data_IF_801675115817
#
_entry.id   IF_801675115817
#
_cell.length_a   1.000
_cell.length_b   1.000
_cell.length_c   1.000
_cell.angle_alpha   90.00
_cell.angle_beta   90.00
_cell.angle_gamma   90.00
#
_symmetry.space_group_name_H-M   'P 1'
#
loop_
_entity.id
_entity.type
_entity.pdbx_description
1 polymer ?
#
# COMPACT_ATOMS: atom_id res chain seq x y z
N UNK A 1 4.50 11.61 51.47
CA UNK A 1 3.82 11.75 50.66
C UNK A 1 4.10 12.79 49.64
N UNK A 2 4.48 12.27 48.88
CA UNK A 2 4.90 12.88 47.34
C UNK A 2 4.34 11.70 46.09
N UNK A 3 3.24 12.61 45.58
CA UNK A 3 2.75 11.68 44.29
C UNK A 3 3.44 11.79 43.40
N UNK A 4 4.38 10.11 42.64
CA UNK A 4 4.85 10.39 41.39
C UNK A 4 3.71 9.86 40.60
N UNK A 5 3.22 10.78 40.09
CA UNK A 5 2.15 10.32 39.05
C UNK A 5 2.78 10.29 37.45
N UNK A 6 3.82 8.83 37.66
CA UNK A 6 4.19 8.72 36.04
C UNK A 6 3.23 7.68 35.50
N UNK A 7 2.19 8.76 34.73
CA UNK A 7 1.28 8.27 34.18
C UNK A 7 1.67 8.10 32.54
N UNK A 8 2.42 6.86 31.98
CA UNK A 8 2.34 6.48 30.86
C UNK A 8 1.99 7.52 29.53
N UNK A 9 3.32 7.78 28.72
CA UNK A 9 3.22 8.80 27.10
C UNK A 9 3.27 7.41 25.87
N UNK A 10 2.01 6.65 26.24
CA UNK A 10 1.64 6.16 24.71
C UNK A 10 1.28 7.12 24.19
N UNK A 11 2.09 7.67 23.22
CA UNK A 11 1.81 8.20 21.41
C UNK A 11 1.08 6.91 21.20
N UNK A 12 0.15 7.27 19.98
CA UNK A 12 -0.79 6.44 19.53
C UNK A 12 0.34 5.09 19.15
N UNK A 13 -0.51 4.08 19.34
CA UNK A 13 0.40 2.95 19.29
C UNK A 13 0.53 2.63 17.39
N UNK A 14 1.66 2.67 16.86
CA UNK A 14 2.12 2.59 15.87
C UNK A 14 1.62 1.08 15.01
N UNK A 15 1.13 0.80 13.71
CA UNK A 15 0.35 -0.13 13.24
C UNK A 15 1.22 -0.19 12.78
N UNK A 16 1.36 -2.46 13.48
CA UNK A 16 2.17 -3.42 12.90
C UNK A 16 1.79 -3.42 11.84
N UNK A 17 3.08 -3.04 10.78
CA UNK A 17 3.00 -3.53 8.90
C UNK A 17 3.08 -4.76 8.45
N UNK A 18 3.48 -5.53 9.57
CA UNK A 18 3.02 -6.92 9.13
C UNK A 18 1.95 -7.41 9.09
N UNK A 19 0.73 -7.06 9.60
CA UNK A 19 -0.26 -7.53 9.25
C UNK A 19 -1.38 -7.44 8.07
N UNK A 20 -0.72 -6.41 6.94
CA UNK A 20 -1.02 -5.63 6.22
C UNK A 20 -0.16 -6.30 4.68
N UNK A 21 -0.49 -6.93 3.98
CA UNK A 21 0.31 -6.30 2.71
C UNK A 21 -0.19 -4.57 1.83
N UNK A 22 1.04 -4.69 0.72
CA UNK A 22 -0.03 -3.67 0.47
C UNK A 22 0.61 -3.58 -0.84
N UNK A 23 0.00 -2.74 -1.78
CA UNK A 23 -0.12 -2.36 -2.92
C UNK A 23 0.27 -0.56 -3.51
N UNK A 24 1.46 0.02 -4.30
CA UNK A 24 1.41 1.20 -4.56
C UNK A 24 1.00 1.17 -6.08
N UNK A 25 -0.12 1.66 -6.53
CA UNK A 25 -0.13 2.37 -8.11
C UNK A 25 0.19 3.59 -8.16
N UNK A 26 0.97 3.49 -9.36
CA UNK A 26 1.57 4.79 -10.09
C UNK A 26 0.73 5.32 -10.62
N UNK A 27 0.96 7.12 -10.34
CA UNK A 27 0.69 8.03 -10.95
C UNK A 27 1.19 7.75 -12.42
N UNK A 28 0.48 8.03 -13.45
CA UNK A 28 0.83 8.35 -14.30
C UNK A 28 0.66 9.08 -15.30
N UNK A 29 0.73 10.38 -15.45
CA UNK A 29 0.32 11.57 -16.16
C UNK A 29 1.01 12.07 -17.69
N UNK A 30 0.16 12.35 -18.52
CA UNK A 30 1.40 12.90 -19.90
C UNK A 30 1.25 14.03 -19.34
N UNK A 31 2.28 14.69 -19.84
CA UNK A 31 2.41 16.24 -19.80
C UNK A 31 2.87 16.70 -21.02
N UNK A 32 3.51 18.03 -21.66
CA UNK A 32 3.47 18.67 -22.86
C UNK A 32 4.63 18.32 -23.74
N UNK A 33 5.41 17.17 -23.25
CA UNK A 33 5.95 16.30 -24.49
C UNK A 33 6.76 15.57 -23.70
N UNK A 34 6.06 15.17 -22.85
CA UNK A 34 6.20 13.40 -22.50
C UNK A 34 5.74 12.72 -21.38
N UNK A 35 5.68 12.09 -20.38
CA UNK A 35 5.28 11.23 -18.99
C UNK A 35 5.86 11.12 -18.17
N UNK A 36 5.31 11.84 -17.23
CA UNK A 36 5.74 11.88 -15.74
C UNK A 36 5.14 10.86 -14.80
N UNK A 37 6.17 10.04 -14.52
CA UNK A 37 5.32 8.72 -13.73
C UNK A 37 6.00 9.30 -12.06
N UNK A 38 5.05 8.94 -10.77
CA UNK A 38 5.39 9.25 -9.39
C UNK A 38 4.37 7.74 -8.61
N UNK A 39 5.14 7.95 -7.55
CA UNK A 39 4.11 7.05 -6.49
C UNK A 39 3.46 8.25 -5.35
N UNK A 40 2.20 7.57 -5.62
CA UNK A 40 1.23 8.74 -4.30
C UNK A 40 2.04 8.81 -3.26
N UNK A 41 1.99 10.04 -2.57
CA UNK A 41 2.78 10.50 -1.00
C UNK A 41 4.51 10.23 -1.53
N UNK A 42 5.14 10.25 -2.47
CA UNK A 42 6.74 10.50 -2.77
C UNK A 42 7.29 11.54 -3.02
N UNK A 43 7.91 12.28 -2.88
CA UNK A 43 8.44 13.69 -3.23
C UNK A 43 9.41 13.54 -4.68
N UNK A 44 9.56 12.33 -5.06
CA UNK A 44 10.21 12.10 -6.63
C UNK A 44 9.17 11.36 -8.02
N UNK A 45 9.74 11.64 -8.43
CA UNK A 45 9.02 11.57 -10.03
C UNK A 45 10.07 11.16 -10.92
N UNK A 46 9.70 10.64 -12.23
CA UNK A 46 10.76 10.56 -13.29
C UNK A 46 9.45 10.67 -14.69
N UNK A 47 10.47 11.24 -15.50
CA UNK A 47 10.38 12.17 -16.90
C UNK A 47 10.08 10.85 -17.47
N UNK A 48 9.98 10.43 -18.79
CA UNK A 48 10.58 9.59 -20.19
C UNK A 48 9.70 10.13 -21.59
N UNK A 49 10.07 9.60 -22.61
CA UNK A 49 9.32 9.90 -23.99
C UNK A 49 7.76 9.49 -23.96
N UNK A 50 7.62 8.28 -23.31
CA UNK A 50 7.05 7.27 -23.68
C UNK A 50 5.83 6.82 -22.09
N UNK A 51 4.80 6.38 -22.04
CA UNK A 51 4.15 6.17 -20.97
C UNK A 51 5.14 4.85 -20.27
N UNK A 52 5.56 3.83 -21.51
CA UNK A 52 6.10 2.74 -20.85
C UNK A 52 7.50 2.93 -20.51
N UNK A 53 7.98 3.49 -20.96
CA UNK A 53 9.60 4.26 -20.59
C UNK A 53 9.62 5.25 -19.32
N UNK A 54 8.80 5.87 -18.77
CA UNK A 54 7.86 6.73 -17.39
C UNK A 54 8.13 5.14 -16.14
N UNK A 55 7.12 4.03 -16.86
CA UNK A 55 6.66 3.67 -15.90
C UNK A 55 8.03 2.28 -15.68
N UNK A 56 9.27 2.22 -16.90
CA UNK A 56 9.70 1.50 -16.39
C UNK A 56 10.94 2.25 -15.47
N UNK A 57 11.38 3.51 -15.51
CA UNK A 57 12.31 4.41 -14.70
C UNK A 57 11.75 4.13 -13.77
N UNK A 58 10.28 4.34 -13.26
CA UNK A 58 9.76 4.88 -11.94
C UNK A 58 10.23 3.30 -11.17
N UNK A 59 10.26 2.35 -11.72
CA UNK A 59 10.13 1.03 -10.75
C UNK A 59 11.81 0.64 -10.95
N UNK A 60 12.85 1.07 -11.70
CA UNK A 60 14.25 1.40 -11.77
C UNK A 60 14.67 2.37 -10.25
N UNK A 61 14.18 3.76 -10.01
CA UNK A 61 13.82 4.37 -9.06
C UNK A 61 13.60 3.66 -7.54
N UNK A 62 12.44 3.05 -7.79
CA UNK A 62 11.98 2.70 -6.59
C UNK A 62 13.09 1.28 -5.74
N UNK A 63 13.76 0.19 -7.26
CA UNK A 63 14.39 -0.48 -6.84
C UNK A 63 15.68 0.38 -5.83
N UNK A 64 16.28 1.23 -6.91
CA UNK A 64 17.73 2.27 -6.36
C UNK A 64 17.16 2.54 -5.10
N UNK A 65 16.47 2.88 -4.52
CA UNK A 65 16.32 3.75 -3.35
C UNK A 65 15.85 2.27 -2.04
N UNK A 66 15.21 0.90 -2.66
CA UNK A 66 15.73 -0.13 -1.74
C UNK A 66 16.87 -0.62 -1.74
N UNK A 67 17.55 -0.87 -2.55
CA UNK A 67 18.98 -0.99 -2.17
C UNK A 67 19.93 -0.51 -1.44
N UNK A 68 19.69 0.74 -1.61
CA UNK A 68 20.23 1.76 -0.48
C UNK A 68 19.88 1.88 0.80
N UNK A 69 18.68 0.31 1.17
CA UNK A 69 18.74 0.14 2.55
C UNK A 69 17.44 0.59 3.04
N UNK A 70 16.58 1.45 2.46
CA UNK A 70 15.11 2.06 2.72
C UNK A 70 14.22 1.45 2.16
N UNK A 71 13.01 0.88 2.74
CA UNK A 71 12.11 1.03 1.89
C UNK A 71 11.61 1.99 1.51
N UNK A 72 11.38 3.11 0.23
CA UNK A 72 10.84 4.63 0.27
C UNK A 72 9.42 4.46 0.29
N UNK A 73 8.42 3.31 0.44
CA UNK A 73 7.26 3.28 0.89
C UNK A 73 7.12 3.19 2.50
N UNK A 74 7.40 2.98 3.37
CA UNK A 74 7.59 2.61 4.62
C UNK A 74 6.66 3.65 5.59
N UNK A 75 6.66 4.82 5.00
CA UNK A 75 6.51 6.02 5.89
C UNK A 75 4.90 6.10 4.55
N UNK A 76 4.70 5.76 3.68
CA UNK A 76 3.32 6.14 3.22
C UNK A 76 2.88 4.71 3.52
N UNK A 77 2.90 3.60 3.84
CA UNK A 77 1.94 2.94 4.60
C UNK A 77 1.64 3.00 6.37
N UNK A 78 2.53 3.47 6.60
CA UNK A 78 1.74 4.03 7.81
C UNK A 78 1.35 5.41 7.77
N UNK A 79 1.27 6.52 7.44
CA UNK A 79 0.14 7.14 6.46
C UNK A 79 -0.80 6.57 6.12
N UNK A 80 -0.66 5.64 4.97
CA UNK A 80 -2.39 4.85 4.79
C UNK A 80 -3.03 4.69 5.70
N UNK A 81 -2.50 3.89 6.60
CA UNK A 81 -3.20 3.11 7.65
C UNK A 81 -3.80 4.11 8.50
N UNK A 82 -3.43 5.62 8.49
CA UNK A 82 -4.34 6.41 9.52
C UNK A 82 -5.51 7.33 8.43
N UNK A 83 -4.67 7.51 7.30
CA UNK A 83 -5.72 8.42 5.91
C UNK A 83 -5.77 7.80 5.19
N UNK A 84 -6.50 7.46 4.14
CA UNK A 84 -6.52 6.79 3.09
C UNK A 84 -5.77 7.66 1.75
N UNK A 85 -4.97 7.11 1.06
CA UNK A 85 -3.85 7.92 0.58
C UNK A 85 -4.31 7.15 -1.44
N UNK A 86 -4.93 7.71 -2.14
CA UNK A 86 -5.53 7.33 -3.32
C UNK A 86 -4.39 6.90 -3.87
N UNK A 87 -4.60 5.53 -4.54
CA UNK A 87 -4.09 4.83 -5.48
C UNK A 87 -2.75 4.22 -4.34
N UNK A 88 -3.18 3.92 -2.87
CA UNK A 88 -2.07 2.92 -2.29
C UNK A 88 -3.57 2.15 -1.50
N UNK A 89 -3.40 1.02 -1.63
CA UNK A 89 -4.38 -0.35 -0.85
C UNK A 89 -3.44 -0.71 0.18
N UNK A 90 -4.82 -1.52 0.98
CA UNK A 90 -4.17 -2.40 2.03
C UNK A 90 -4.90 -3.02 2.18
N UNK A 91 -4.44 -4.62 2.24
CA UNK A 91 -5.45 -6.22 2.50
C UNK A 91 -4.67 -6.90 3.70
N UNK A 92 -5.46 -7.44 4.41
CA UNK A 92 -5.02 -8.01 5.32
C UNK A 92 -4.32 -9.23 5.03
N UNK A 93 -2.79 -9.27 5.41
CA UNK A 93 -1.83 -10.29 5.17
C UNK A 93 -2.01 -11.42 4.53
N UNK A 94 -2.87 -12.21 5.90
CA UNK A 94 -3.42 -13.59 5.80
C UNK A 94 -4.34 -13.86 4.69
N UNK A 95 -5.38 -12.77 4.29
CA UNK A 95 -6.02 -12.81 3.59
C UNK A 95 -5.14 -12.48 1.81
N UNK A 96 -4.51 -11.70 1.77
CA UNK A 96 -3.47 -12.06 0.48
C UNK A 96 -2.55 -13.15 0.02
N UNK A 97 -2.29 -13.69 1.60
CA UNK A 97 -1.06 -15.09 1.00
C UNK A 97 -2.41 -16.20 0.72
N UNK A 98 -3.68 -15.58 1.15
CA UNK A 98 -4.39 -16.94 0.53
C UNK A 98 -4.75 -16.86 -1.01
N UNK A 99 -4.96 -15.58 -1.08
CA UNK A 99 -5.51 -15.43 -2.59
C UNK A 99 -4.70 -15.45 -3.78
N UNK A 100 -3.21 -14.86 -3.30
CA UNK A 100 -1.87 -15.21 -4.29
C UNK A 100 -1.90 -16.76 -4.34
N UNK A 101 -2.12 -17.61 -3.18
CA UNK A 101 -1.70 -19.46 -3.82
C UNK A 101 -2.73 -19.43 -3.84
N UNK A 102 -3.96 -19.62 -4.47
CA UNK A 102 -5.36 -20.46 -4.25
C UNK A 102 -5.24 -19.54 -5.89
N UNK A 103 -4.88 -18.50 -6.30
CA UNK A 103 -4.53 -18.05 -7.68
C UNK A 103 -3.90 -18.10 -8.64
N UNK A 104 -2.94 -18.85 -8.16
CA UNK A 104 -1.27 -18.87 -8.58
C UNK A 104 -0.71 -17.24 -9.15
N UNK A 105 -1.00 -16.60 -8.58
CA UNK A 105 -0.44 -14.84 -8.30
C UNK A 105 -0.99 -13.67 -9.14
N UNK A 106 -2.32 -14.36 -10.13
CA UNK A 106 -3.60 -13.85 -10.69
C UNK A 106 -3.26 -12.13 -10.12
N UNK A 107 -2.74 -11.16 -11.45
CA UNK A 107 -2.70 -10.00 -10.73
C UNK A 107 -3.48 -9.13 -11.04
N UNK A 108 -4.78 -9.70 -11.76
CA UNK A 108 -6.50 -9.51 -11.83
C UNK A 108 -6.90 -9.19 -10.68
N UNK A 109 -7.13 -10.73 -10.15
CA UNK A 109 -7.80 -10.73 -8.64
C UNK A 109 -7.25 -10.38 -8.03
N UNK A 110 -5.96 -10.41 -7.12
CA UNK A 110 -5.02 -9.53 -6.26
C UNK A 110 -5.56 -8.33 -6.27
N UNK A 111 -5.85 -7.50 -7.58
CA UNK A 111 -5.99 -6.27 -7.73
C UNK A 111 -7.89 -5.51 -7.34
N UNK A 112 -8.50 -7.03 -7.51
CA UNK A 112 -9.57 -6.82 -6.80
C UNK A 112 -10.15 -7.02 -5.60
N UNK A 113 -9.35 -7.41 -4.89
CA UNK A 113 -9.50 -8.27 -3.84
C UNK A 113 -9.03 -6.99 -2.93
N UNK A 114 -7.70 -6.09 -3.33
CA UNK A 114 -6.64 -5.12 -2.49
C UNK A 114 -7.74 -4.11 -2.42
N UNK A 115 -8.53 -3.74 -3.83
CA UNK A 115 -9.69 -2.64 -4.16
C UNK A 115 -10.92 -2.76 -3.07
N UNK A 116 -11.19 -3.96 -3.43
CA UNK A 116 -12.22 -4.37 -1.59
C UNK A 116 -12.04 -4.18 -0.21
N UNK A 117 -10.89 -4.20 -0.20
CA UNK A 117 -10.46 -4.35 1.42
C UNK A 117 -9.59 -2.87 1.42
N UNK A 118 -9.72 -2.48 0.40
CA UNK A 118 -9.20 -0.63 0.88
C UNK A 118 -10.26 -0.31 0.90
N UNK A 119 -11.40 -0.28 0.07
CA UNK A 119 -12.86 0.58 0.70
C UNK A 119 -13.74 0.28 1.32
N UNK A 120 -13.44 -1.05 2.29
CA UNK A 120 -14.01 -1.62 3.45
C UNK A 120 -13.19 -1.29 4.56
N UNK A 121 -12.01 -0.77 4.46
CA UNK A 121 -10.98 -0.42 5.34
C UNK A 121 -11.85 0.96 5.58
N UNK A 122 -11.75 1.59 4.30
CA UNK A 122 -11.58 3.75 4.20
C UNK A 122 -13.36 3.45 4.51
N UNK A 123 -14.23 2.63 4.75
CA UNK A 123 -15.49 2.92 5.24
C UNK A 123 -15.50 2.11 6.66
N UNK A 124 -14.51 2.16 7.75
CA UNK A 124 -13.82 1.12 8.98
C UNK A 124 -15.03 -0.21 9.14
N UNK A 125 -15.12 -0.70 7.69
CA UNK A 125 -15.30 -2.31 7.77
C UNK A 125 -13.84 -3.30 7.52
N UNK A 126 -14.22 -4.36 8.05
CA UNK A 126 -13.23 -5.17 8.13
C UNK A 126 -12.92 -5.99 6.85
N UNK A 127 -11.80 -6.94 5.96
CA UNK A 127 -12.23 -7.53 4.88
C UNK A 127 -10.94 -8.12 5.38
N UNK A 128 -11.11 -9.68 6.39
CA UNK A 128 -10.11 -10.66 6.67
C UNK A 128 -10.56 -11.94 5.71
N UNK A 129 -9.71 -12.83 5.63
CA UNK A 129 -9.25 -14.36 5.06
C UNK A 129 -10.91 -14.88 5.62
N UNK A 130 -11.60 -15.17 7.04
CA UNK A 130 -12.92 -15.36 7.10
C UNK A 130 -14.18 -15.10 6.21
N UNK A 131 -13.93 -13.37 5.89
CA UNK A 131 -15.38 -12.66 5.50
C UNK A 131 -14.60 -13.13 3.91
N UNK A 132 -13.47 -13.03 3.39
CA UNK A 132 -13.71 -13.55 2.70
C UNK A 132 -14.08 -15.10 1.63
N UNK A 133 -13.66 -16.06 3.05
CA UNK A 133 -14.22 -17.16 2.23
C UNK A 133 -15.63 -17.45 2.39
N UNK A 134 -15.97 -16.99 3.44
CA UNK A 134 -17.60 -16.84 3.80
C UNK A 134 -18.30 -16.56 2.43
N UNK A 135 -17.89 -15.61 1.50
CA UNK A 135 -18.22 -14.58 0.13
C UNK A 135 -18.09 -15.87 -0.85
N UNK A 136 -16.55 -16.19 -0.98
CA UNK A 136 -16.89 -17.45 -1.86
C UNK A 136 -17.50 -18.48 -2.28
N UNK A 137 -17.82 -19.15 -0.59
CA UNK A 137 -19.11 -20.27 -0.21
C UNK A 137 -20.26 -20.38 -1.21
N UNK A 138 -20.74 -18.97 -1.29
CA UNK A 138 -22.00 -18.53 -1.35
C UNK A 138 -22.16 -18.59 -3.02
#
# INVERSE_FOLDING_TARGET
MIDEDGGDMTGPEQPDLNQWAFRVRPAIEQFETGWRASYPGTEWSVIASTEGAARQRLQEEAENRRRSGVDPFEGIYRKHLREAIPGVYAMDNALYREVARTSGYDQTLLQTVFEESERRRAAGQRYTLAEYRAEQAT
#
